data_IF_082571688037
#
_entry.id   IF_082571688037
#
_cell.length_a   1.000
_cell.length_b   1.000
_cell.length_c   1.000
_cell.angle_alpha   90.00
_cell.angle_beta   90.00
_cell.angle_gamma   90.00
#
_symmetry.space_group_name_H-M   'P 1'
#
loop_
_entity.id
_entity.type
_entity.pdbx_description
1 polymer ?
#
# COMPACT_ATOMS: atom_id res chain seq x y z
N UNK A 1 -25.58 10.47 13.95
CA UNK A 1 -24.67 11.29 12.93
C UNK A 1 -23.71 10.43 12.06
N UNK A 2 -23.60 9.85 11.26
CA UNK A 2 -23.07 9.06 10.41
C UNK A 2 -21.71 10.50 10.04
N UNK A 3 -20.04 9.71 9.80
CA UNK A 3 -19.38 10.88 9.80
C UNK A 3 -18.67 10.37 8.22
N UNK A 4 -18.27 11.31 7.56
CA UNK A 4 -17.81 11.01 6.16
C UNK A 4 -16.56 11.16 5.96
N UNK A 5 -15.69 10.35 5.04
CA UNK A 5 -14.73 11.05 4.36
C UNK A 5 -14.39 11.27 3.08
N UNK A 6 -13.90 13.07 2.92
CA UNK A 6 -14.16 13.71 1.56
C UNK A 6 -12.89 13.69 0.82
N UNK A 7 -12.50 13.08 -0.26
CA UNK A 7 -11.72 14.06 -1.08
C UNK A 7 -11.82 14.78 -2.36
N UNK A 8 -11.50 16.20 -1.97
CA UNK A 8 -12.08 17.49 -3.02
C UNK A 8 -10.68 17.86 -3.43
N UNK A 9 -10.81 18.73 -4.82
CA UNK A 9 -10.06 19.07 -5.60
C UNK A 9 -10.09 21.12 -5.04
N UNK A 10 -8.82 21.22 -5.14
CA UNK A 10 -9.04 23.00 -5.24
C UNK A 10 -8.98 23.12 -6.43
N UNK A 11 -9.79 24.53 -7.41
CA UNK A 11 -9.98 25.00 -8.64
C UNK A 11 -7.80 25.00 -8.68
N UNK A 12 -6.60 25.26 -8.06
CA UNK A 12 -5.77 25.07 -8.36
C UNK A 12 -5.08 23.71 -8.81
N UNK A 13 -6.07 22.71 -8.16
CA UNK A 13 -5.68 21.31 -9.03
C UNK A 13 -5.18 20.41 -7.57
N UNK A 14 -4.96 21.39 -6.28
CA UNK A 14 -4.40 20.71 -4.81
C UNK A 14 -5.44 19.53 -4.48
N UNK A 15 -4.91 18.69 -4.37
CA UNK A 15 -5.92 17.56 -3.36
C UNK A 15 -6.27 18.12 -2.12
N UNK A 16 -7.36 17.89 -1.07
CA UNK A 16 -7.52 18.31 -0.23
C UNK A 16 -8.76 16.93 0.07
N UNK A 17 -7.81 16.39 1.01
CA UNK A 17 -8.91 15.21 2.02
C UNK A 17 -9.47 15.59 3.24
N UNK A 18 -10.54 15.56 3.67
CA UNK A 18 -10.74 15.87 5.23
C UNK A 18 -11.60 14.59 6.01
N UNK A 19 -12.42 14.86 6.79
CA UNK A 19 -13.03 14.18 7.81
C UNK A 19 -14.31 15.01 8.20
N UNK A 20 -15.53 15.16 7.64
CA UNK A 20 -16.69 15.87 8.27
C UNK A 20 -18.20 15.28 8.59
N UNK A 21 -18.97 15.55 9.62
CA UNK A 21 -20.12 15.14 9.55
C UNK A 21 -21.12 15.31 8.72
N UNK A 22 -21.77 15.03 8.58
CA UNK A 22 -23.33 15.57 7.11
C UNK A 22 -24.05 14.05 7.56
N UNK A 23 -25.25 14.52 6.87
CA UNK A 23 -26.60 13.74 7.21
C UNK A 23 -26.34 12.92 6.22
N UNK A 24 -26.21 13.11 4.42
CA UNK A 24 -25.51 11.87 3.90
C UNK A 24 -24.54 12.48 3.06
N UNK A 25 -24.09 11.53 1.44
CA UNK A 25 -22.99 12.36 0.81
C UNK A 25 -23.52 13.26 0.21
N UNK A 26 -24.41 13.53 -0.50
CA UNK A 26 -25.04 14.60 -1.34
C UNK A 26 -25.12 15.74 -0.33
N UNK A 27 -25.29 15.98 0.96
CA UNK A 27 -25.13 17.19 2.06
C UNK A 27 -23.74 17.76 1.86
N UNK A 28 -23.17 16.25 2.34
CA UNK A 28 -21.11 17.11 2.20
C UNK A 28 -20.69 17.21 0.43
N UNK A 29 -21.13 16.86 -0.43
CA UNK A 29 -21.06 17.04 -1.49
C UNK A 29 -21.10 19.26 -2.13
N UNK A 30 -22.56 19.02 -1.28
CA UNK A 30 -23.37 20.25 -1.40
C UNK A 30 -21.99 21.64 -0.69
N UNK A 31 -21.64 20.99 0.70
CA UNK A 31 -20.56 21.62 1.74
C UNK A 31 -19.69 22.29 0.79
N UNK A 32 -18.71 20.78 0.01
CA UNK A 32 -17.50 21.12 -0.55
C UNK A 32 -17.93 22.15 -1.90
N UNK A 33 -18.71 21.60 -2.24
CA UNK A 33 -19.14 23.06 -3.32
C UNK A 33 -19.06 24.45 -3.31
N UNK A 34 -19.86 24.56 -1.87
CA UNK A 34 -19.86 26.03 -1.47
C UNK A 34 -18.80 26.59 -1.21
N UNK A 35 -17.76 25.67 -0.62
CA UNK A 35 -16.28 26.17 -0.31
C UNK A 35 -15.20 25.92 -1.24
N UNK A 36 -15.41 26.05 -2.69
CA UNK A 36 -15.19 26.49 -4.27
C UNK A 36 -14.31 25.00 -4.44
N UNK A 37 -14.19 23.62 -3.41
CA UNK A 37 -13.66 22.52 -3.33
C UNK A 37 -14.61 21.57 -4.65
N UNK A 38 -14.02 20.89 -5.19
CA UNK A 38 -14.59 19.86 -6.55
C UNK A 38 -14.63 18.50 -5.52
N UNK A 39 -15.53 17.96 -5.05
CA UNK A 39 -15.59 16.68 -5.08
C UNK A 39 -14.77 15.46 -5.80
N UNK A 40 -14.16 14.72 -5.55
CA UNK A 40 -13.47 13.52 -6.10
C UNK A 40 -14.16 12.76 -5.56
N UNK A 41 -14.21 12.48 -4.59
CA UNK A 41 -14.60 11.32 -3.66
C UNK A 41 -15.25 11.34 -1.84
N UNK A 42 -16.25 10.79 -2.03
CA UNK A 42 -17.40 10.87 -0.67
C UNK A 42 -17.66 9.55 0.10
N UNK A 43 -16.85 9.48 0.75
CA UNK A 43 -17.07 7.94 1.89
C UNK A 43 -17.68 8.09 2.92
N UNK A 44 -18.68 7.31 3.20
CA UNK A 44 -19.32 7.19 4.48
C UNK A 44 -18.38 6.48 5.56
N UNK A 45 -18.11 7.08 6.27
CA UNK A 45 -17.00 6.23 7.86
C UNK A 45 -18.24 5.66 8.80
N UNK A 46 -18.38 4.56 7.87
CA UNK A 46 -19.14 3.17 9.12
C UNK A 46 -18.38 3.04 10.31
N UNK A 47 -18.56 3.55 11.34
CA UNK A 47 -17.46 3.56 12.58
C UNK A 47 -16.91 2.24 12.96
N UNK A 48 -15.54 2.16 12.91
CA UNK A 48 -14.70 1.41 13.22
C UNK A 48 -13.48 2.05 13.75
N UNK A 49 -13.37 2.29 14.59
CA UNK A 49 -12.30 2.73 15.89
C UNK A 49 -10.71 2.65 15.13
N UNK A 50 -9.98 3.93 15.48
CA UNK A 50 -8.78 3.85 15.73
C UNK A 50 -7.70 3.49 14.63
N UNK A 51 -6.89 5.08 14.32
CA UNK A 51 -5.61 5.14 14.20
C UNK A 51 -4.77 3.63 13.84
N UNK A 52 -4.66 4.01 12.57
CA UNK A 52 -3.13 3.14 11.84
C UNK A 52 -3.35 3.36 10.26
N UNK A 53 -2.00 3.35 9.65
CA UNK A 53 -2.17 4.30 7.95
C UNK A 53 -3.22 2.80 6.91
N UNK A 54 -3.41 3.54 6.18
CA UNK A 54 -4.87 2.80 5.47
C UNK A 54 -3.62 1.98 4.56
N UNK A 55 -3.57 1.13 5.03
CA UNK A 55 -3.53 0.07 4.01
C UNK A 55 -4.69 -0.68 3.71
N UNK A 56 -4.71 -0.36 1.92
CA UNK A 56 -6.06 -0.76 1.36
C UNK A 56 -5.70 -2.15 1.23
N UNK A 57 -6.61 -2.67 2.18
CA UNK A 57 -6.98 -4.00 2.00
C UNK A 57 -7.44 -4.46 0.50
N UNK A 58 -6.94 -4.17 -0.47
CA UNK A 58 -8.04 -4.63 -1.65
C UNK A 58 -8.17 -6.34 -1.25
N UNK A 59 -9.75 -6.48 -1.63
CA UNK A 59 -10.19 -7.02 -1.18
C UNK A 59 -9.11 -8.75 -1.66
N UNK A 60 -9.29 -9.44 -0.76
CA UNK A 60 -8.30 -10.82 -0.55
C UNK A 60 -7.97 -11.58 -2.65
N UNK A 61 -9.42 -11.25 -3.21
CA UNK A 61 -9.54 -12.07 -3.99
C UNK A 61 -9.18 -11.44 -5.51
N UNK A 62 -9.43 -9.89 -5.16
CA UNK A 62 -8.19 -9.14 -6.32
C UNK A 62 -7.03 -8.93 -6.55
N UNK A 63 -6.45 -9.47 -5.61
CA UNK A 63 -4.58 -9.69 -5.59
C UNK A 63 -3.72 -9.98 -6.86
N UNK A 64 -3.05 -9.24 -7.78
CA UNK A 64 -2.86 -9.85 -8.73
C UNK A 64 -1.91 -10.76 -8.26
N UNK A 65 -2.38 -12.26 -8.60
CA UNK A 65 -1.24 -13.40 -8.52
C UNK A 65 0.14 -13.00 -9.12
N UNK A 66 0.89 -12.71 -8.74
CA UNK A 66 2.65 -12.76 -8.89
C UNK A 66 2.97 -14.09 -9.34
N UNK A 67 3.10 -14.54 -10.60
CA UNK A 67 3.66 -15.51 -11.36
C UNK A 67 5.06 -16.47 -11.01
N UNK A 68 4.97 -17.35 -10.94
CA UNK A 68 6.47 -18.25 -10.27
C UNK A 68 7.56 -17.72 -10.71
N UNK A 69 7.65 -17.27 -12.37
CA UNK A 69 8.88 -16.82 -12.60
C UNK A 69 9.80 -15.58 -12.30
N UNK A 70 8.37 -14.61 -11.78
CA UNK A 70 8.81 -13.04 -11.35
C UNK A 70 9.56 -13.50 -10.05
N UNK A 71 9.16 -14.33 -9.31
CA UNK A 71 9.34 -14.66 -7.80
C UNK A 71 11.00 -15.26 -8.18
N UNK A 72 11.42 -16.19 -9.08
CA UNK A 72 12.31 -17.03 -9.59
C UNK A 72 13.59 -15.84 -9.90
N UNK A 73 13.23 -15.03 -10.81
CA UNK A 73 13.87 -14.21 -11.30
C UNK A 73 14.08 -13.17 -10.41
N UNK A 74 13.53 -12.58 -9.16
CA UNK A 74 13.72 -11.47 -8.19
C UNK A 74 14.71 -12.46 -6.88
N UNK A 75 14.57 -13.93 -6.91
CA UNK A 75 15.46 -14.78 -5.96
C UNK A 75 17.30 -14.91 -6.83
N UNK A 76 17.01 -15.03 -7.98
CA UNK A 76 18.16 -14.53 -8.81
C UNK A 76 18.99 -13.59 -8.26
N UNK A 77 18.11 -12.16 -8.65
CA UNK A 77 18.80 -10.79 -8.18
C UNK A 77 18.82 -10.83 -6.80
N UNK A 78 18.71 -10.88 -5.88
CA UNK A 78 18.61 -11.05 -4.87
C UNK A 78 19.71 -11.72 -4.58
N UNK A 79 20.03 -13.13 -5.26
CA UNK A 79 21.23 -13.86 -4.63
C UNK A 79 22.32 -13.03 -5.36
N UNK A 80 22.28 -12.78 -6.54
CA UNK A 80 23.40 -11.89 -7.31
C UNK A 80 23.97 -10.23 -6.55
N UNK A 81 23.20 -9.74 -5.87
CA UNK A 81 23.11 -8.97 -5.30
C UNK A 81 23.59 -9.08 -4.10
N UNK A 82 23.17 -9.94 -3.05
CA UNK A 82 23.66 -10.38 -1.92
C UNK A 82 25.08 -11.27 -1.73
N UNK A 83 25.52 -11.72 -3.19
CA UNK A 83 26.61 -12.47 -3.17
C UNK A 83 27.86 -11.56 -3.41
N UNK A 84 27.48 -10.25 -3.75
CA UNK A 84 28.69 -9.39 -4.02
C UNK A 84 28.92 -8.41 -3.02
N UNK A 85 28.08 -8.72 -1.91
CA UNK A 85 28.36 -7.85 -0.58
C UNK A 85 27.46 -6.72 -0.16
N UNK A 86 26.45 -6.70 -0.95
CA UNK A 86 25.39 -5.30 -0.96
C UNK A 86 24.86 -5.57 0.51
N UNK A 87 24.30 -4.52 1.19
CA UNK A 87 23.77 -5.07 2.48
C UNK A 87 21.99 -4.96 1.75
N UNK A 88 21.56 -5.66 2.53
CA UNK A 88 20.16 -6.81 2.05
C UNK A 88 19.11 -5.37 2.11
N UNK A 89 18.89 -4.38 2.90
CA UNK A 89 18.24 -3.29 2.58
C UNK A 89 18.42 -2.70 1.56
N UNK A 90 20.00 -2.15 0.75
CA UNK A 90 19.67 -1.64 -0.42
C UNK A 90 19.30 -2.99 -1.58
N UNK A 91 20.13 -4.21 -1.42
CA UNK A 91 19.25 -4.91 -2.13
C UNK A 91 17.90 -5.38 -2.66
N UNK A 92 17.21 -5.15 -1.51
CA UNK A 92 15.66 -5.02 -1.68
C UNK A 92 15.43 -3.95 -2.04
N UNK A 93 15.60 -2.61 -1.56
CA UNK A 93 15.26 -1.34 -2.13
C UNK A 93 15.35 -1.38 -3.71
N UNK A 94 16.26 -1.92 -4.23
CA UNK A 94 16.75 -2.03 -5.72
C UNK A 94 15.90 -2.93 -6.43
N UNK A 95 15.58 -4.17 -6.13
CA UNK A 95 14.11 -5.14 -6.03
C UNK A 95 13.12 -4.62 -6.20
N UNK A 96 12.49 -3.55 -5.26
CA UNK A 96 11.78 -2.83 -5.38
C UNK A 96 11.54 -2.04 -6.57
N UNK A 97 12.11 -1.47 -7.23
CA UNK A 97 12.59 -0.11 -7.89
C UNK A 97 12.47 -0.77 -9.36
N UNK A 98 13.19 -1.92 -9.30
CA UNK A 98 13.21 -2.87 -10.86
C UNK A 98 11.94 -4.18 -11.38
N UNK A 99 11.31 -3.97 -10.23
CA UNK A 99 9.95 -5.46 -10.70
C UNK A 99 9.06 -4.74 -11.46
N UNK A 100 8.44 -5.13 -12.37
CA UNK A 100 6.97 -5.01 -12.91
C UNK A 100 6.11 -5.10 -12.82
N UNK A 101 6.09 -5.91 -11.39
CA UNK A 101 5.02 -6.33 -11.08
C UNK A 101 4.45 -5.51 -9.70
N UNK A 102 3.60 -4.74 -9.81
CA UNK A 102 3.09 -3.85 -8.64
C UNK A 102 3.07 -4.46 -7.51
N UNK A 103 2.40 -5.61 -7.38
CA UNK A 103 1.85 -6.04 -6.13
C UNK A 103 3.12 -6.67 -5.21
N UNK A 104 3.97 -7.20 -6.07
CA UNK A 104 5.50 -7.06 -5.66
C UNK A 104 6.38 -6.37 -5.25
N UNK A 105 6.36 -5.30 -5.96
CA UNK A 105 6.93 -3.96 -5.72
C UNK A 105 6.70 -3.72 -4.26
N UNK A 106 4.81 -3.63 -4.21
CA UNK A 106 4.27 -2.70 -2.62
C UNK A 106 4.94 -3.26 -1.35
N UNK A 107 4.93 -5.19 -1.95
CA UNK A 107 5.00 -6.27 -1.21
C UNK A 107 6.98 -6.04 -0.27
N UNK A 108 7.57 -5.55 -1.61
CA UNK A 108 9.24 -5.24 -1.10
C UNK A 108 8.87 -4.13 -0.92
N UNK A 109 8.22 -2.95 -0.71
CA UNK A 109 8.39 -1.86 0.28
C UNK A 109 7.78 -1.99 1.45
N UNK A 110 6.98 -2.66 1.74
CA UNK A 110 6.75 -3.28 2.88
C UNK A 110 7.63 -3.73 3.87
N UNK A 111 8.32 -4.58 3.12
CA UNK A 111 9.71 -5.78 3.45
C UNK A 111 10.54 -5.08 3.57
N UNK A 112 10.93 -3.75 2.83
CA UNK A 112 12.27 -2.63 3.21
C UNK A 112 12.21 -1.63 4.97
N UNK A 113 10.29 -1.45 4.63
CA UNK A 113 10.13 -0.80 5.79
C UNK A 113 10.39 -1.96 7.48
N UNK A 114 10.03 -2.89 6.99
CA UNK A 114 10.22 -3.36 8.29
C UNK A 114 11.75 -4.34 8.76
N UNK A 115 12.77 -4.58 7.82
CA UNK A 115 13.76 -4.47 7.84
C UNK A 115 14.79 -3.40 8.43
N UNK A 116 13.97 -1.63 7.81
CA UNK A 116 14.74 -0.45 8.59
C UNK A 116 14.06 -0.80 10.11
N UNK A 117 13.11 -0.86 10.67
CA UNK A 117 12.56 -1.35 11.55
C UNK A 117 13.45 -2.56 12.75
N UNK A 118 14.54 -3.08 11.93
CA UNK A 118 15.22 -3.90 12.71
C UNK A 118 14.51 -5.87 12.87
N UNK A 119 13.21 -5.65 11.99
CA UNK A 119 13.22 -6.76 12.05
C UNK A 119 13.79 -7.98 11.03
N UNK A 120 13.28 -9.22 11.20
CA UNK A 120 14.54 -10.25 10.30
C UNK A 120 13.56 -10.51 8.81
N UNK A 121 14.50 -10.30 7.66
CA UNK A 121 13.62 -11.21 6.29
C UNK A 121 13.01 -11.87 6.50
N UNK A 122 13.57 -13.11 7.15
CA UNK A 122 12.22 -14.40 7.24
C UNK A 122 10.88 -13.94 7.88
N UNK A 123 10.80 -12.81 9.11
CA UNK A 123 9.92 -12.59 9.47
C UNK A 123 9.02 -11.46 8.48
N UNK A 124 9.64 -10.75 7.64
CA UNK A 124 9.04 -9.65 6.35
C UNK A 124 8.46 -10.81 5.69
N UNK A 125 8.95 -11.42 5.03
CA UNK A 125 8.84 -12.14 3.93
C UNK A 125 6.91 -13.21 4.34
N UNK A 126 7.10 -13.46 5.66
CA UNK A 126 6.04 -14.42 6.38
C UNK A 126 4.30 -13.36 6.46
N UNK A 127 5.06 -12.38 6.50
CA UNK A 127 3.93 -11.26 6.05
C UNK A 127 2.73 -11.39 4.60
N UNK A 128 3.56 -12.23 4.21
CA UNK A 128 2.77 -12.54 2.37
C UNK A 128 2.92 -13.55 2.39
N UNK A 129 2.02 -14.42 2.78
CA UNK A 129 1.91 -15.68 2.28
C UNK A 129 1.55 -16.38 0.59
N UNK A 130 0.90 -14.90 0.63
CA UNK A 130 -0.27 -15.30 -0.82
C UNK A 130 1.20 -15.05 -1.93
N UNK A 131 2.35 -14.51 -1.98
CA UNK A 131 3.29 -14.04 -2.68
C UNK A 131 4.53 -15.06 -2.37
N UNK A 132 5.27 -15.32 -1.37
CA UNK A 132 6.02 -16.08 -1.06
C UNK A 132 5.42 -17.35 0.26
N UNK A 133 5.88 -18.34 -0.73
CA UNK A 133 5.27 -19.89 -0.20
C UNK A 133 6.21 -20.03 0.51
N UNK A 134 5.50 -21.43 1.71
CA UNK A 134 6.80 -21.57 3.07
C UNK A 134 7.61 -22.59 2.47
N UNK A 135 7.37 -22.50 1.06
CA UNK A 135 9.02 -23.13 0.99
C UNK A 135 10.44 -22.33 1.22
N UNK A 136 9.96 -20.66 0.37
CA UNK A 136 11.25 -20.15 0.34
C UNK A 136 11.68 -19.31 2.07
N UNK A 137 10.51 -19.74 2.92
CA UNK A 137 10.65 -19.21 4.22
C UNK A 137 11.49 -20.18 5.13
N UNK A 138 11.58 -21.49 4.57
CA UNK A 138 12.46 -23.20 5.33
C UNK A 138 13.99 -22.50 5.08
#
# INVERSE_FOLDING_TARGET
>A
MPEFQYSARDRQGKSVSGKRIALSAEELAGQLQSESLIPIEIIQAVKKTEKKPVTWKIPQFFKPHVPLDELQMLCRQMYTVLKAGVPIGIAVARLAETTRNKTLSDALQTILTSLNEGHSLSISLSQFPTIFSSFLLI
#
